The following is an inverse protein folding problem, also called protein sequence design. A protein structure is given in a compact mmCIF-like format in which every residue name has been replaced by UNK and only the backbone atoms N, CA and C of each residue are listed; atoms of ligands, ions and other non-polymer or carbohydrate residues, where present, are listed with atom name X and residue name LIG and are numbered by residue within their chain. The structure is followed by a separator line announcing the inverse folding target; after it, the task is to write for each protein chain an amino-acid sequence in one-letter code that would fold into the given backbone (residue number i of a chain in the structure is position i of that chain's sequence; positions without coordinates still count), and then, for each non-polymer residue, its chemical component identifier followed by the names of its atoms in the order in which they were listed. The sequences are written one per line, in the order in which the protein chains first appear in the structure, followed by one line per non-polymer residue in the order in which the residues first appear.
data_IF_958714322567
#
_entry.id   IF_958714322567
#
_cell.length_a   1.000
_cell.length_b   1.000
_cell.length_c   1.000
_cell.angle_alpha   90.00
_cell.angle_beta   90.00
_cell.angle_gamma   90.00
#
_symmetry.space_group_name_H-M   'P 1'
#
loop_
_entity.id
_entity.type
_entity.pdbx_description
1 polymer ?
#
# COMPACT_ATOMS: atom_id res chain seq x y z
N UNK A 1 -9.58 -24.82 34.02
CA UNK A 1 -10.75 -24.00 33.01
C UNK A 1 -9.51 -23.57 31.88
N UNK A 2 -9.24 -24.28 30.96
CA UNK A 2 -8.43 -24.09 29.84
C UNK A 2 -9.53 -23.06 29.12
N UNK A 3 -9.50 -22.04 29.40
CA UNK A 3 -9.78 -20.88 28.32
C UNK A 3 -9.38 -20.98 27.25
N UNK A 4 -9.67 -20.47 25.65
CA UNK A 4 -9.44 -20.43 24.34
C UNK A 4 -7.83 -19.84 24.58
N UNK A 5 -7.47 -20.49 23.94
CA UNK A 5 -5.78 -19.81 23.78
C UNK A 5 -5.64 -18.46 23.86
N UNK A 6 -4.72 -17.70 24.70
CA UNK A 6 -4.44 -16.43 23.96
C UNK A 6 -4.35 -16.46 22.41
N UNK A 7 -5.48 -15.68 21.81
CA UNK A 7 -5.16 -15.49 20.46
C UNK A 7 -3.99 -13.94 20.49
N UNK A 8 -3.08 -14.39 19.66
CA UNK A 8 -1.99 -13.35 19.54
C UNK A 8 -2.44 -13.07 17.60
N UNK A 9 -2.79 -11.92 17.87
CA UNK A 9 -2.53 -11.10 16.82
C UNK A 9 -1.18 -10.43 16.19
N UNK A 10 -0.76 -9.58 15.03
CA UNK A 10 0.24 -9.12 14.71
C UNK A 10 -0.33 -8.26 13.43
N UNK A 11 0.02 -7.09 13.46
CA UNK A 11 0.00 -6.22 12.60
C UNK A 11 0.76 -5.89 11.60
N UNK A 12 0.73 -6.51 10.17
CA UNK A 12 1.87 -6.19 8.77
C UNK A 12 1.20 -5.02 8.35
N UNK A 13 2.22 -4.09 7.96
CA UNK A 13 1.75 -3.17 6.85
C UNK A 13 3.04 -3.31 5.99
N UNK A 14 2.21 -3.23 4.75
CA UNK A 14 3.04 -3.55 3.35
C UNK A 14 3.58 -2.43 2.32
N UNK A 15 4.06 -2.20 2.27
CA UNK A 15 4.41 -0.52 1.37
C UNK A 15 5.09 -1.25 0.04
N UNK A 16 4.55 -0.69 -1.00
CA UNK A 16 4.64 -1.16 -2.00
C UNK A 16 4.63 0.08 -3.04
N UNK A 17 4.27 1.50 -2.84
CA UNK A 17 4.72 2.83 -3.96
C UNK A 17 6.04 3.27 -2.88
N UNK A 18 6.56 4.73 -3.51
CA UNK A 18 7.27 5.42 -3.36
C UNK A 18 6.67 6.62 -2.02
N UNK A 19 5.41 7.26 -2.77
CA UNK A 19 4.50 7.95 -1.93
C UNK A 19 3.96 6.99 -0.13
N UNK A 20 3.80 5.92 -0.57
CA UNK A 20 3.18 5.08 0.54
C UNK A 20 4.84 4.65 1.54
N UNK A 21 6.10 5.00 1.18
CA UNK A 21 7.01 5.19 1.96
C UNK A 21 7.37 6.71 2.53
N UNK A 22 7.26 7.22 1.17
CA UNK A 22 8.07 8.78 2.14
C UNK A 22 6.86 9.65 2.97
N UNK A 23 5.32 8.93 2.71
CA UNK A 23 4.24 9.89 3.41
C UNK A 23 3.63 9.31 4.24
N UNK A 24 3.48 7.90 3.74
CA UNK A 24 2.51 6.68 4.24
C UNK A 24 2.73 6.41 5.83
N UNK A 25 4.00 6.04 5.75
CA UNK A 25 4.57 5.35 6.79
C UNK A 25 4.88 6.28 7.91
N UNK A 26 5.45 7.65 7.61
CA UNK A 26 5.14 8.48 8.82
C UNK A 26 4.13 8.89 9.46
N UNK A 27 2.94 8.75 8.63
CA UNK A 27 1.64 8.88 8.80
C UNK A 27 1.36 7.77 9.96
N UNK A 28 1.03 6.71 9.41
CA UNK A 28 0.82 5.83 9.74
C UNK A 28 1.33 5.11 11.46
N UNK A 29 2.99 5.22 11.22
CA UNK A 29 4.01 4.93 12.32
C UNK A 29 3.29 6.06 13.51
N UNK A 30 3.06 7.20 13.40
CA UNK A 30 2.57 8.40 14.10
C UNK A 30 1.36 8.04 15.06
N UNK A 31 0.76 7.19 14.00
CA UNK A 31 -1.01 7.12 14.64
C UNK A 31 -0.71 5.99 15.75
N UNK A 32 -0.02 4.68 15.25
CA UNK A 32 0.55 3.57 15.87
C UNK A 32 1.22 3.85 17.16
N UNK A 33 1.72 4.95 17.33
CA UNK A 33 2.71 5.20 18.46
C UNK A 33 1.83 6.01 19.31
N UNK A 34 0.74 7.11 19.17
CA UNK A 34 0.01 7.71 19.94
C UNK A 34 -1.05 6.40 20.37
N UNK A 35 -1.59 5.44 19.73
CA UNK A 35 -2.62 4.43 20.70
C UNK A 35 -1.57 3.27 21.01
N UNK A 36 -0.10 3.39 21.01
CA UNK A 36 0.43 2.12 21.64
C UNK A 36 0.23 0.70 20.73
N UNK A 37 0.13 1.33 19.65
CA UNK A 37 -0.01 -0.33 18.88
C UNK A 37 1.97 -0.92 18.15
N UNK A 38 1.81 -2.02 18.19
CA UNK A 38 3.02 -2.81 17.79
C UNK A 38 2.69 -3.02 16.35
N UNK A 39 3.89 -2.45 15.03
CA UNK A 39 3.11 -3.25 13.91
C UNK A 39 4.60 -3.68 13.09
N UNK A 40 4.83 -4.26 12.33
CA UNK A 40 5.84 -4.55 11.44
C UNK A 40 5.51 -4.27 9.88
N UNK A 41 6.63 -3.39 9.63
CA UNK A 41 6.78 -2.59 8.28
C UNK A 41 7.21 -3.25 7.17
N UNK A 42 6.91 -3.76 5.83
CA UNK A 42 7.75 -4.04 4.62
C UNK A 42 7.66 -3.73 3.94
N UNK A 43 8.84 -2.96 3.45
CA UNK A 43 9.44 -2.29 2.33
C UNK A 43 9.89 -3.20 0.96
N UNK A 44 8.79 -2.99 -0.39
CA UNK A 44 9.28 -3.49 -1.27
C UNK A 44 10.53 -2.58 -1.72
N UNK A 45 11.38 -3.08 -2.09
CA UNK A 45 12.95 -2.74 -3.06
C UNK A 45 12.82 -2.70 -4.57
N UNK A 46 12.87 -1.27 -5.03
CA UNK A 46 13.64 -1.13 -6.47
C UNK A 46 11.93 -0.23 -7.24
N UNK A 47 11.96 -0.40 -8.01
CA UNK A 47 11.27 0.41 -9.27
C UNK A 47 9.50 0.81 -8.86
N UNK A 48 9.27 2.03 -8.40
CA UNK A 48 7.71 1.44 -8.56
C UNK A 48 7.45 1.81 -10.02
N UNK A 49 6.43 0.46 -9.95
CA UNK A 49 6.11 0.28 -11.94
C UNK A 49 4.55 -0.02 -11.22
N UNK A 50 4.01 0.63 -10.41
CA UNK A 50 2.23 0.52 -10.56
C UNK A 50 1.44 0.63 -12.00
N UNK A 51 2.17 1.58 -12.53
CA UNK A 51 1.15 1.80 -14.06
C UNK A 51 1.12 0.90 -14.95
N UNK A 52 2.22 -0.39 -14.90
CA UNK A 52 1.87 -1.90 -15.11
C UNK A 52 0.65 -2.25 -14.96
N UNK A 53 0.23 -2.38 -13.85
CA UNK A 53 -1.31 -2.99 -13.70
C UNK A 53 -2.08 -2.22 -14.26
N UNK A 54 -2.58 -1.25 -14.80
CA UNK A 54 -3.29 0.17 -16.04
C UNK A 54 -3.74 -1.36 -17.10
N UNK A 55 -2.02 -1.91 -17.32
CA UNK A 55 -2.51 -2.79 -18.26
C UNK A 55 -4.21 -4.12 -18.37
N UNK A 56 -4.06 -3.83 -17.08
CA UNK A 56 -5.22 -4.76 -16.48
C UNK A 56 -6.55 -4.22 -16.38
N UNK A 57 -6.95 -3.27 -16.91
CA UNK A 57 -7.49 -2.45 -17.25
C UNK A 57 -9.07 -2.91 -18.01
N UNK A 58 -8.40 -4.01 -19.24
CA UNK A 58 -9.57 -4.91 -19.46
C UNK A 58 -10.02 -6.00 -18.83
N UNK A 59 -9.20 -6.41 -17.20
CA UNK A 59 -10.30 -7.29 -16.60
C UNK A 59 -11.64 -6.40 -15.70
N UNK A 60 -12.73 -6.69 -15.94
CA UNK A 60 -13.81 -5.96 -15.48
C UNK A 60 -13.62 -6.02 -14.10
N UNK A 61 -13.30 -6.89 -13.22
CA UNK A 61 -12.96 -7.33 -11.79
C UNK A 61 -12.28 -6.42 -11.41
N UNK A 62 -10.94 -6.35 -12.11
CA UNK A 62 -10.00 -5.29 -11.97
C UNK A 62 -10.22 -3.25 -12.22
N UNK A 63 -10.86 -3.09 -12.72
CA UNK A 63 -11.98 -2.06 -13.21
C UNK A 63 -12.66 -1.65 -12.00
N UNK A 64 -13.55 -2.84 -11.45
CA UNK A 64 -14.92 -2.75 -10.50
C UNK A 64 -13.97 -2.60 -8.70
N UNK A 65 -12.64 -3.18 -9.13
CA UNK A 65 -11.62 -3.24 -7.98
C UNK A 65 -11.30 -1.62 -7.59
N UNK A 66 -10.61 -0.95 -9.02
CA UNK A 66 -10.31 0.41 -8.80
C UNK A 66 -11.34 1.38 -8.46
N UNK A 67 -12.50 0.78 -8.91
CA UNK A 67 -14.19 1.55 -8.96
C UNK A 67 -13.97 2.04 -7.22
N UNK A 68 -14.68 0.79 -6.44
CA UNK A 68 -14.85 0.28 -5.22
C UNK A 68 -13.20 1.02 -4.49
N UNK A 69 -12.17 1.08 -4.88
CA UNK A 69 -10.80 1.44 -3.72
C UNK A 69 -10.86 2.74 -3.99
N UNK A 70 -11.35 3.40 -5.00
CA UNK A 70 -11.38 5.16 -5.41
C UNK A 70 -9.96 5.73 -5.78
N UNK A 71 -9.06 4.40 -6.55
CA UNK A 71 -7.38 4.13 -6.44
C UNK A 71 -7.37 5.13 -7.03
N UNK A 72 -7.81 6.31 -7.66
CA UNK A 72 -6.93 7.81 -8.06
C UNK A 72 -7.26 8.89 -7.18
N UNK A 73 -8.02 8.74 -6.25
CA UNK A 73 -8.21 9.70 -4.92
C UNK A 73 -7.00 8.83 -4.00
N UNK A 74 -7.33 7.83 -3.78
CA UNK A 74 -5.99 6.89 -2.73
C UNK A 74 -5.15 7.14 -3.13
N UNK A 75 -4.20 7.12 -4.60
CA UNK A 75 -2.75 6.70 -4.89
C UNK A 75 -1.97 8.73 -5.64
N UNK A 76 -2.88 9.07 -6.19
CA UNK A 76 -2.92 10.13 -6.89
C UNK A 76 -2.11 9.93 -8.45
N UNK A 77 -2.71 10.35 -9.29
CA UNK A 77 -2.56 10.26 -10.92
C UNK A 77 -0.52 9.92 -10.99
N UNK A 78 0.07 10.70 -10.22
CA UNK A 78 1.70 10.20 -10.74
C UNK A 78 1.81 8.73 -10.23
N UNK A 79 1.06 8.52 -9.19
CA UNK A 79 1.54 7.10 -8.53
C UNK A 79 0.77 5.84 -9.82
N UNK A 80 -0.76 6.00 -10.15
CA UNK A 80 -0.89 5.30 -11.31
C UNK A 80 -0.51 4.99 -12.29
N UNK A 81 0.18 6.03 -12.89
CA UNK A 81 1.10 6.37 -14.10
C UNK A 81 2.18 5.91 -13.75
N UNK A 82 2.56 5.63 -12.62
CA UNK A 82 4.35 5.42 -12.33
C UNK A 82 4.92 3.93 -13.15
N UNK A 83 5.78 4.19 -13.83
CA UNK A 83 6.40 2.92 -14.87
C UNK A 83 5.51 2.64 -15.92
N UNK A 84 4.53 2.93 -16.32
CA UNK A 84 3.92 3.38 -18.04
C UNK A 84 4.16 4.79 -18.41
N UNK A 85 3.16 5.66 -18.38
CA UNK A 85 3.27 7.02 -18.45
C UNK A 85 4.22 7.84 -18.34
N UNK A 86 4.95 7.83 -17.37
CA UNK A 86 5.46 8.27 -16.40
C UNK A 86 6.89 7.36 -15.63
N UNK A 87 7.96 7.81 -15.78
CA UNK A 87 9.00 7.12 -14.84
C UNK A 87 8.94 6.57 -13.79
N UNK A 88 9.23 5.63 -13.66
CA UNK A 88 9.21 4.72 -12.69
C UNK A 88 10.16 5.57 -11.21
N UNK A 89 9.71 5.44 -10.06
CA UNK A 89 10.43 5.85 -8.75
C UNK A 89 10.80 5.14 -7.99
N UNK A 90 12.03 4.85 -7.60
CA UNK A 90 12.20 4.17 -6.19
C UNK A 90 11.98 4.18 -5.08
N UNK A 91 11.69 2.73 -5.16
CA UNK A 91 11.33 2.33 -3.65
C UNK A 91 12.63 1.96 -2.83
N UNK A 92 12.62 2.68 -1.81
CA UNK A 92 14.08 2.37 -0.99
C UNK A 92 15.13 3.07 -1.73
#
# INVERSE_FOLDING_TARGET
MTGAGDIRVALKVDIDTHAGLARGVPAIAAVFAARGVRASFFVVCGPDRMGRRLARLLDPRFVGKLFRTRAVAAYGWRTLLSGTLLPARPVA
#
